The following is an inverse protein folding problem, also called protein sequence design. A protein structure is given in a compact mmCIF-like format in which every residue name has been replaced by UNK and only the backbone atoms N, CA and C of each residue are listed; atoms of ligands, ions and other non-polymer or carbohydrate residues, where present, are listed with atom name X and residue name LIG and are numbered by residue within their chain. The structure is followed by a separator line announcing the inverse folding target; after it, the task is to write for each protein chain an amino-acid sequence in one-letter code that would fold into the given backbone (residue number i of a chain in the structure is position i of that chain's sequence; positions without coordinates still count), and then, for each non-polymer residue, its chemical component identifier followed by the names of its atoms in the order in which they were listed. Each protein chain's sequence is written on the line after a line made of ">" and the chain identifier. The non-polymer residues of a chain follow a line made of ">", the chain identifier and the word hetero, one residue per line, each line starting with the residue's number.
data_IF_094246799528
#
_entry.id   IF_094246799528
#
_cell.length_a   1.000
_cell.length_b   1.000
_cell.length_c   1.000
_cell.angle_alpha   90.00
_cell.angle_beta   90.00
_cell.angle_gamma   90.00
#
_symmetry.space_group_name_H-M   'P 1'
#
loop_
_entity.id
_entity.type
_entity.pdbx_description
1 polymer ?
#
# COMPACT_ATOMS: atom_id res chain seq x y z
N UNK A 1 26.51 -69.08 15.56
CA UNK A 1 27.06 -68.15 15.33
C UNK A 1 25.86 -67.38 15.07
N UNK A 2 25.23 -66.39 16.02
CA UNK A 2 23.92 -65.57 16.18
C UNK A 2 24.08 -64.27 15.08
N UNK A 3 23.72 -64.43 14.19
CA UNK A 3 23.53 -62.79 13.60
C UNK A 3 22.38 -61.76 14.13
N UNK A 4 23.11 -60.68 15.17
CA UNK A 4 22.44 -59.84 15.46
C UNK A 4 22.04 -58.99 14.04
N UNK A 5 20.48 -58.59 13.85
CA UNK A 5 20.16 -57.52 13.06
C UNK A 5 20.76 -56.37 13.32
N UNK A 6 21.26 -55.20 13.42
CA UNK A 6 20.91 -53.98 13.68
C UNK A 6 20.08 -53.32 13.13
N UNK A 7 18.85 -52.93 13.28
CA UNK A 7 18.16 -51.76 12.71
C UNK A 7 18.53 -50.44 13.02
N UNK A 8 19.57 -49.59 12.13
CA UNK A 8 19.59 -48.44 12.46
C UNK A 8 18.36 -47.24 11.80
N UNK A 9 17.77 -47.08 12.78
CA UNK A 9 16.78 -45.66 12.67
C UNK A 9 17.62 -44.74 11.90
N UNK A 10 17.17 -44.29 11.02
CA UNK A 10 17.69 -42.93 10.42
C UNK A 10 16.47 -41.84 10.71
N UNK A 11 16.82 -41.13 11.42
CA UNK A 11 16.09 -40.17 11.84
C UNK A 11 16.28 -38.96 10.71
N UNK A 12 15.24 -38.94 9.81
CA UNK A 12 15.16 -37.93 8.50
C UNK A 12 14.73 -36.58 9.57
N UNK A 13 15.54 -35.50 9.63
CA UNK A 13 15.68 -34.24 9.66
C UNK A 13 14.74 -34.07 8.33
N UNK A 14 13.48 -34.06 9.14
CA UNK A 14 12.84 -33.09 8.58
C UNK A 14 12.92 -31.56 8.16
N UNK A 15 13.91 -31.52 7.16
CA UNK A 15 13.98 -29.52 6.95
C UNK A 15 12.58 -29.33 6.57
N UNK A 16 11.78 -28.06 7.61
CA UNK A 16 10.77 -27.35 7.42
C UNK A 16 10.50 -26.87 5.86
N UNK A 17 9.45 -27.32 5.49
CA UNK A 17 9.57 -26.81 3.99
C UNK A 17 8.76 -25.08 4.04
N UNK A 18 9.44 -24.27 3.65
CA UNK A 18 9.19 -22.96 4.13
C UNK A 18 7.74 -22.60 3.29
N UNK A 19 6.91 -22.22 3.95
CA UNK A 19 5.47 -21.94 3.40
C UNK A 19 5.17 -21.15 3.03
N UNK A 20 5.01 -21.64 1.56
CA UNK A 20 4.93 -20.29 0.48
C UNK A 20 3.64 -19.40 0.67
N UNK A 21 4.25 -17.78 -0.15
CA UNK A 21 3.57 -16.77 0.81
C UNK A 21 1.93 -16.78 -0.34
N UNK A 22 0.95 -16.38 0.68
CA UNK A 22 -0.13 -16.33 -0.30
C UNK A 22 0.08 -15.69 -1.82
N UNK A 23 -1.00 -16.10 -2.62
CA UNK A 23 -0.43 -15.00 -4.14
C UNK A 23 -1.30 -13.69 -4.19
N UNK A 24 -0.54 -12.73 -4.75
CA UNK A 24 -1.28 -11.38 -4.82
C UNK A 24 -2.97 -11.40 -5.10
N UNK A 25 -3.72 -10.78 -4.63
CA UNK A 25 -4.63 -10.44 -5.22
C UNK A 25 -4.83 -9.53 -6.87
N UNK A 26 -5.66 -10.59 -7.57
CA UNK A 26 -5.50 -10.43 -9.16
C UNK A 26 -6.50 -9.22 -9.00
N UNK A 27 -7.54 -8.87 -8.09
CA UNK A 27 -8.12 -7.48 -8.10
C UNK A 27 -8.24 -6.56 -7.56
N UNK A 28 -8.34 -5.01 -8.09
CA UNK A 28 -8.06 -3.95 -7.44
C UNK A 28 -8.45 -3.51 -5.90
N UNK A 29 -9.52 -4.28 -5.66
CA UNK A 29 -10.23 -4.11 -4.46
C UNK A 29 -9.59 -4.22 -3.46
N UNK A 30 -9.26 -3.00 -2.67
CA UNK A 30 -8.73 -3.24 -0.72
C UNK A 30 -9.41 -1.80 -0.46
N UNK A 31 -9.07 -1.77 0.81
CA UNK A 31 -8.75 -1.17 1.63
C UNK A 31 -8.11 -0.86 3.26
N UNK A 32 -7.96 0.14 4.14
CA UNK A 32 -7.21 0.76 4.92
C UNK A 32 -7.86 1.34 6.30
N UNK A 33 -7.78 0.77 7.22
CA UNK A 33 -7.49 -0.24 7.94
C UNK A 33 -8.60 -1.24 7.99
N UNK A 34 -8.11 -2.85 7.80
CA UNK A 34 -8.89 -3.91 8.23
C UNK A 34 -9.45 -3.79 9.81
N UNK A 35 -10.98 -4.70 9.60
CA UNK A 35 -11.32 -4.84 11.18
C UNK A 35 -11.79 -6.47 10.53
N UNK A 36 -12.23 -7.69 11.65
CA UNK A 36 -12.80 -8.54 11.50
C UNK A 36 -14.08 -8.61 10.54
N UNK A 37 -14.42 -8.99 9.97
CA UNK A 37 -15.36 -9.37 8.98
C UNK A 37 -15.53 -9.08 7.46
N UNK A 38 -14.15 -7.94 7.61
CA UNK A 38 -14.35 -6.96 5.90
C UNK A 38 -14.22 -8.02 5.57
N UNK A 39 -14.01 -8.89 4.64
CA UNK A 39 -14.04 -10.16 4.21
C UNK A 39 -15.57 -10.11 3.54
N UNK A 40 -16.35 -9.97 4.26
CA UNK A 40 -17.90 -9.91 3.70
C UNK A 40 -18.33 -8.41 2.76
N UNK A 41 -16.96 -7.97 2.53
CA UNK A 41 -17.01 -7.29 1.21
C UNK A 41 -16.76 -7.91 -0.11
N UNK A 42 -16.09 -8.29 -0.43
CA UNK A 42 -15.42 -9.52 -1.48
C UNK A 42 -16.46 -9.91 -1.94
N UNK A 43 -17.38 -10.63 -1.69
CA UNK A 43 -18.44 -11.47 -2.68
C UNK A 43 -17.62 -13.03 -3.44
N UNK A 44 -16.38 -13.54 -2.56
CA UNK A 44 -15.94 -14.52 -2.64
C UNK A 44 -14.55 -14.33 -3.09
N UNK A 45 -14.26 -13.03 -3.81
CA UNK A 45 -13.06 -13.20 -4.55
C UNK A 45 -11.82 -12.63 -3.05
N UNK A 46 -10.71 -12.14 -3.81
CA UNK A 46 -9.65 -11.56 -3.02
C UNK A 46 -9.42 -9.90 -3.31
N UNK A 47 -8.94 -9.72 -1.59
CA UNK A 47 -8.55 -8.13 -1.97
C UNK A 47 -6.80 -7.66 -1.62
N UNK A 48 -7.03 -6.54 -1.30
CA UNK A 48 -5.81 -6.02 -0.64
C UNK A 48 -6.23 -5.15 0.49
N UNK A 49 -5.27 -5.14 1.91
CA UNK A 49 -5.10 -4.69 3.20
C UNK A 49 -4.11 -3.61 3.22
N UNK A 50 -4.24 -2.67 3.36
CA UNK A 50 -2.95 -1.84 3.82
C UNK A 50 -3.14 -1.11 5.58
N UNK A 51 -1.82 -1.69 6.17
CA UNK A 51 -1.67 -1.48 7.71
C UNK A 51 -0.55 -0.90 8.26
N UNK A 52 -0.54 -0.38 9.56
CA UNK A 52 0.01 0.50 10.29
C UNK A 52 0.71 -0.48 10.94
N UNK A 53 2.42 -0.60 10.55
CA UNK A 53 3.51 -1.12 12.05
C UNK A 53 4.66 0.30 11.86
N UNK A 54 5.08 0.56 13.42
CA UNK A 54 6.12 1.33 13.48
C UNK A 54 7.58 0.64 14.22
N UNK A 55 8.95 0.97 13.75
CA UNK A 55 10.05 0.54 13.91
C UNK A 55 10.10 1.24 15.62
N UNK A 56 9.85 2.18 15.94
CA UNK A 56 9.13 2.84 17.40
C UNK A 56 8.00 2.31 17.57
N UNK A 57 7.97 1.09 18.68
CA UNK A 57 6.42 -0.21 18.61
C UNK A 57 5.86 0.97 19.45
N UNK A 58 4.44 0.87 18.78
CA UNK A 58 3.51 1.08 20.26
C UNK A 58 2.34 0.23 20.16
N UNK A 59 1.23 0.03 21.14
CA UNK A 59 0.62 -0.42 21.49
C UNK A 59 -0.78 -1.09 20.56
N UNK A 60 -0.59 0.04 19.39
CA UNK A 60 -2.14 -0.37 18.07
C UNK A 60 -0.82 -1.20 17.26
N UNK A 61 -0.01 -0.99 16.68
CA UNK A 61 0.63 -1.22 15.61
C UNK A 61 -0.14 -2.99 15.67
N UNK A 62 -0.37 -3.40 14.17
CA UNK A 62 -0.39 -4.47 13.49
C UNK A 62 0.47 -5.64 14.04
N UNK A 63 -0.41 -6.78 14.94
CA UNK A 63 0.31 -7.27 15.91
C UNK A 63 0.41 -8.76 14.05
N UNK A 64 1.29 -9.88 14.16
CA UNK A 64 1.71 -10.86 13.23
C UNK A 64 -0.09 -11.74 13.31
N UNK A 65 -0.57 -12.04 14.50
CA UNK A 65 -1.77 -12.43 14.68
C UNK A 65 -2.68 -12.04 13.63
N UNK A 66 -2.89 -10.32 13.85
CA UNK A 66 -3.89 -9.71 13.19
C UNK A 66 -3.59 -9.65 11.60
N UNK A 67 -2.89 -9.87 11.16
CA UNK A 67 -1.90 -9.68 9.54
C UNK A 67 -2.16 -11.26 9.36
N UNK A 68 -2.51 -12.39 10.28
CA UNK A 68 -2.39 -13.58 9.78
C UNK A 68 -4.28 -13.92 9.77
N UNK A 69 -4.94 -13.25 10.42
CA UNK A 69 -6.01 -13.10 10.57
C UNK A 69 -7.10 -12.06 9.00
N UNK A 70 -6.01 -11.08 8.63
CA UNK A 70 -6.43 -10.22 7.18
C UNK A 70 -6.20 -11.38 6.23
N UNK A 71 -5.09 -12.05 6.22
CA UNK A 71 -4.89 -13.08 5.14
C UNK A 71 -5.84 -14.55 4.64
N UNK A 72 -6.48 -14.37 6.13
CA UNK A 72 -7.41 -15.20 6.41
C UNK A 72 -8.66 -15.38 6.05
N UNK A 73 -8.81 -13.80 5.99
CA UNK A 73 -10.01 -13.20 5.55
C UNK A 73 -9.97 -13.35 3.77
N UNK A 74 -8.72 -13.70 2.93
CA UNK A 74 -8.73 -13.31 1.71
C UNK A 74 -7.94 -12.10 1.40
N UNK A 75 -7.57 -11.42 2.44
CA UNK A 75 -7.03 -9.90 1.54
C UNK A 75 -4.86 -10.45 1.62
N UNK A 76 -5.01 -9.79 0.56
CA UNK A 76 -3.03 -9.41 0.34
C UNK A 76 -2.96 -8.68 1.06
N UNK A 77 -1.80 -8.58 2.14
CA UNK A 77 -1.21 -7.82 3.07
C UNK A 77 -0.33 -6.68 2.45
N UNK A 78 -0.52 -5.42 2.39
CA UNK A 78 0.37 -4.46 2.16
C UNK A 78 0.71 -3.72 4.07
N UNK A 79 1.83 -3.74 4.20
CA UNK A 79 2.31 -3.84 5.36
C UNK A 79 3.42 -2.04 5.86
N UNK A 80 2.66 -1.30 6.08
CA UNK A 80 3.25 0.35 5.98
C UNK A 80 4.06 0.35 7.49
N UNK A 81 5.16 0.95 6.96
CA UNK A 81 6.27 0.44 8.16
C UNK A 81 6.69 2.26 8.42
N UNK A 82 5.77 2.93 9.74
CA UNK A 82 6.50 3.83 10.34
C UNK A 82 7.92 4.31 10.84
N UNK A 83 8.46 5.41 10.91
CA UNK A 83 9.40 5.45 12.04
C UNK A 83 8.75 5.90 13.48
N UNK A 84 8.48 6.90 13.59
CA UNK A 84 8.29 7.08 15.57
C UNK A 84 6.86 7.86 15.30
N UNK A 85 6.03 7.39 15.57
CA UNK A 85 4.55 8.28 15.91
C UNK A 85 4.49 9.25 16.86
N UNK A 86 5.29 8.79 18.06
CA UNK A 86 5.61 10.42 19.09
C UNK A 86 6.24 11.03 18.97
N UNK A 87 7.24 10.84 17.62
CA UNK A 87 8.17 12.55 17.07
C UNK A 87 7.06 13.34 16.03
N UNK A 88 6.14 12.15 15.29
CA UNK A 88 5.33 12.73 14.07
C UNK A 88 6.05 12.32 12.86
N UNK A 89 7.48 11.80 13.16
CA UNK A 89 7.93 11.65 11.65
C UNK A 89 7.67 9.92 11.17
N UNK A 90 7.23 9.99 9.83
CA UNK A 90 6.89 8.72 9.19
C UNK A 90 8.12 8.28 8.57
N UNK A 91 8.69 9.13 8.41
CA UNK A 91 10.55 8.87 8.03
C UNK A 91 11.34 9.33 8.82
N UNK A 92 12.41 8.29 9.21
CA UNK A 92 13.55 9.39 9.85
C UNK A 92 14.62 10.10 9.22
N UNK A 93 14.85 11.61 9.74
CA UNK A 93 15.88 12.86 9.18
C UNK A 93 16.83 12.61 9.12
N UNK A 94 18.03 12.26 10.17
CA UNK A 94 19.17 12.07 10.28
C UNK A 94 19.98 10.67 10.12
N UNK A 95 20.93 10.45 9.59
CA UNK A 95 21.59 8.93 9.42
C UNK A 95 21.78 7.95 10.29
N UNK A 96 21.84 8.51 11.40
CA UNK A 96 21.74 7.43 12.50
C UNK A 96 20.66 6.75 12.56
N UNK A 97 19.67 7.45 12.62
CA UNK A 97 18.24 7.42 12.41
C UNK A 97 17.62 6.21 12.02
N UNK A 98 18.17 6.79 10.57
CA UNK A 98 18.07 5.87 9.44
C UNK A 98 18.44 4.81 9.59
N UNK A 99 19.93 4.18 9.96
CA UNK A 99 20.69 2.93 10.72
C UNK A 99 19.45 2.00 10.99
N UNK A 100 19.19 2.91 12.09
CA UNK A 100 18.07 2.66 13.45
C UNK A 100 16.37 2.19 12.68
N UNK A 101 16.24 2.68 11.82
CA UNK A 101 14.89 2.49 10.93
C UNK A 101 14.68 1.09 9.67
N UNK A 102 16.07 1.72 9.46
CA UNK A 102 16.53 -0.02 8.82
C UNK A 102 16.51 -0.69 9.01
N UNK A 103 17.22 -1.14 10.44
CA UNK A 103 17.29 -2.12 11.02
C UNK A 103 15.76 -2.87 11.95
N UNK A 104 15.14 -1.53 12.27
CA UNK A 104 13.89 -2.05 12.33
C UNK A 104 12.84 -2.48 10.97
N UNK A 105 12.73 -2.32 10.19
CA UNK A 105 12.58 -2.74 8.66
C UNK A 105 12.58 -3.93 8.52
N UNK A 106 13.53 -4.29 8.79
CA UNK A 106 13.90 -5.71 8.42
C UNK A 106 13.89 -6.84 9.46
N UNK A 107 13.62 -6.56 11.26
CA UNK A 107 12.96 -7.22 12.20
C UNK A 107 11.54 -7.09 11.86
N UNK A 108 11.23 -6.28 11.22
CA UNK A 108 9.61 -6.90 11.15
C UNK A 108 9.23 -7.39 9.73
N UNK A 109 10.01 -6.77 8.93
CA UNK A 109 10.26 -8.58 7.50
C UNK A 109 10.17 -9.55 8.04
N UNK A 110 11.97 -9.58 8.95
CA UNK A 110 11.51 -10.97 9.25
C UNK A 110 10.14 -11.55 10.20
N UNK A 111 9.60 -10.86 11.06
CA UNK A 111 8.23 -10.94 11.75
C UNK A 111 7.44 -11.98 10.53
N UNK A 112 6.93 -10.60 9.40
CA UNK A 112 5.58 -10.57 8.60
C UNK A 112 6.36 -11.63 7.53
N UNK A 113 7.15 -12.40 6.89
CA UNK A 113 7.78 -13.00 6.04
C UNK A 113 6.94 -14.46 5.38
N UNK A 114 6.05 -14.63 6.27
CA UNK A 114 4.97 -15.75 5.94
C UNK A 114 3.79 -15.39 5.72
N UNK A 115 3.49 -14.13 5.65
CA UNK A 115 2.23 -13.52 5.02
C UNK A 115 2.35 -12.51 4.93
N UNK A 116 3.29 -11.73 4.18
CA UNK A 116 3.55 -10.28 3.29
C UNK A 116 4.91 -10.34 3.31
N UNK A 117 4.97 -10.05 1.79
CA UNK A 117 6.09 -9.29 0.71
C UNK A 117 5.87 -8.15 0.28
N UNK A 118 4.76 -7.25 1.02
CA UNK A 118 4.73 -5.80 0.50
C UNK A 118 5.02 -5.10 1.36
N UNK A 119 5.65 -3.82 1.48
CA UNK A 119 6.46 -3.01 2.31
C UNK A 119 6.02 -1.92 2.12
N UNK A 120 5.44 -0.55 2.93
CA UNK A 120 5.17 0.74 2.25
C UNK A 120 6.19 1.35 2.84
N UNK A 121 7.05 1.98 2.55
CA UNK A 121 8.71 2.83 3.54
C UNK A 121 7.74 3.90 4.06
N UNK A 122 7.24 4.31 5.10
CA UNK A 122 6.80 5.58 5.29
C UNK A 122 5.30 5.81 4.49
N UNK A 123 5.10 7.41 4.68
CA UNK A 123 3.88 7.75 4.31
C UNK A 123 3.88 9.48 4.21
N UNK A 124 3.24 9.94 3.36
CA UNK A 124 2.75 11.57 3.89
C UNK A 124 3.95 12.31 4.44
N UNK A 125 5.06 11.92 4.12
CA UNK A 125 6.33 12.22 4.88
C UNK A 125 6.30 13.93 4.38
N UNK A 126 5.62 14.24 3.63
CA UNK A 126 6.30 15.56 3.00
C UNK A 126 5.49 16.50 3.70
N UNK A 127 4.27 16.61 4.27
CA UNK A 127 4.07 17.24 4.96
C UNK A 127 4.50 17.49 6.20
N UNK A 128 3.75 18.71 7.06
CA UNK A 128 3.87 18.64 8.37
C UNK A 128 3.89 17.99 9.76
N UNK A 129 2.49 17.27 9.41
CA UNK A 129 2.43 16.27 10.33
C UNK A 129 2.51 14.99 9.89
N UNK A 130 3.52 14.46 8.77
CA UNK A 130 4.52 13.39 8.41
C UNK A 130 5.74 13.29 8.38
N UNK A 131 6.27 15.18 9.12
CA UNK A 131 7.61 15.34 9.93
C UNK A 131 8.10 15.79 8.79
N UNK A 132 7.69 16.57 7.60
CA UNK A 132 8.43 17.51 6.94
C UNK A 132 10.06 16.78 6.61
N UNK A 133 9.90 15.70 5.58
CA UNK A 133 11.11 14.91 5.23
C UNK A 133 10.97 15.47 4.06
N UNK A 134 12.35 15.72 3.41
CA UNK A 134 13.16 15.98 1.76
C UNK A 134 13.10 14.79 1.04
N UNK A 135 13.14 15.18 0.14
CA UNK A 135 13.15 14.06 -1.05
C UNK A 135 14.28 13.45 -1.04
N UNK A 136 15.48 13.76 -0.73
CA UNK A 136 16.96 13.62 -0.09
C UNK A 136 16.65 12.37 0.76
N UNK A 137 15.71 13.02 1.90
CA UNK A 137 15.87 12.41 3.47
C UNK A 137 14.91 11.02 2.98
N UNK A 138 13.80 11.11 2.21
CA UNK A 138 13.21 10.14 1.74
C UNK A 138 14.30 8.82 0.98
N UNK A 139 14.52 9.14 0.21
CA UNK A 139 15.71 8.26 -0.93
C UNK A 139 16.42 7.73 0.06
N UNK A 140 16.98 8.36 1.05
CA UNK A 140 18.17 7.80 1.96
C UNK A 140 17.40 6.52 2.83
N UNK A 141 16.21 7.21 3.86
CA UNK A 141 15.13 5.88 4.78
C UNK A 141 14.69 4.85 3.95
N UNK A 142 14.47 5.40 2.24
CA UNK A 142 14.12 4.20 1.37
C UNK A 142 15.10 3.21 0.95
N UNK A 143 16.25 3.63 0.54
CA UNK A 143 17.20 2.89 0.05
C UNK A 143 17.97 2.02 1.48
N UNK A 144 17.66 2.39 2.97
CA UNK A 144 18.36 1.63 3.36
C UNK A 144 17.29 0.71 4.09
N UNK A 145 16.55 1.14 4.07
CA UNK A 145 14.84 0.13 4.23
C UNK A 145 14.89 -0.84 3.63
N UNK A 146 14.87 -0.78 1.91
CA UNK A 146 14.45 -1.70 1.15
C UNK A 146 16.31 -2.55 1.33
N UNK A 147 17.58 -2.26 1.11
CA UNK A 147 18.57 -2.90 1.37
C UNK A 147 18.50 -3.93 2.42
N UNK A 148 17.45 -3.39 3.76
CA UNK A 148 17.48 -4.13 4.73
C UNK A 148 16.57 -5.41 4.77
N UNK A 149 15.49 -4.59 3.87
CA UNK A 149 14.32 -5.66 4.14
C UNK A 149 14.69 -6.91 2.88
N UNK A 150 15.16 -6.52 1.73
CA UNK A 150 15.02 -7.95 0.42
C UNK A 150 16.71 -8.52 1.39
N UNK A 151 17.41 -8.08 2.04
CA UNK A 151 18.62 -8.85 3.26
C UNK A 151 18.05 -10.33 3.77
N UNK A 152 16.72 -10.18 4.44
CA UNK A 152 16.26 -10.82 5.05
C UNK A 152 15.14 -11.83 4.82
N UNK A 153 14.13 -11.10 3.22
CA UNK A 153 13.40 -11.48 2.57
C UNK A 153 13.66 -11.42 1.13
N UNK A 154 14.18 -11.89 0.14
CA UNK A 154 15.16 -11.33 -1.06
C UNK A 154 13.91 -11.01 -2.18
N UNK A 155 12.65 -11.78 -2.09
CA UNK A 155 11.58 -12.16 -3.09
C UNK A 155 10.63 -10.80 -2.00
N UNK A 156 10.98 -9.76 -1.44
CA UNK A 156 9.89 -8.25 -0.97
C UNK A 156 9.56 -7.48 -1.87
N UNK A 157 8.68 -6.86 -2.37
CA UNK A 157 8.30 -5.67 -2.72
C UNK A 157 8.37 -4.43 -1.86
N UNK A 158 9.52 -4.00 -1.96
CA UNK A 158 9.57 -2.75 -1.39
C UNK A 158 9.00 -1.04 -1.75
N UNK A 159 7.60 -0.48 -1.73
CA UNK A 159 7.11 0.21 -2.47
C UNK A 159 7.90 1.45 -1.47
N UNK A 160 7.39 2.77 -2.44
CA UNK A 160 7.90 4.14 -2.13
C UNK A 160 6.74 4.14 -1.78
N UNK A 161 6.47 4.78 -0.17
CA UNK A 161 5.27 5.57 0.71
C UNK A 161 5.02 7.01 -0.55
N UNK A 162 3.51 6.79 0.05
CA UNK A 162 2.78 7.58 -0.63
C UNK A 162 3.35 9.24 -0.41
N UNK A 163 3.28 10.18 -1.42
CA UNK A 163 3.59 11.80 -0.77
C UNK A 163 1.74 12.13 -0.58
N UNK A 164 1.52 13.47 0.71
CA UNK A 164 0.37 13.47 0.64
C UNK A 164 0.18 14.52 -0.13
N UNK A 165 -1.27 14.41 -0.87
CA UNK A 165 -1.18 14.71 -2.32
C UNK A 165 -1.79 16.65 -1.42
N UNK A 166 -1.66 17.95 -2.40
CA UNK A 166 -2.30 19.12 -1.84
C UNK A 166 -1.67 19.91 -1.10
N UNK A 167 -0.85 19.16 -0.67
CA UNK A 167 0.06 19.79 0.39
C UNK A 167 1.29 20.92 0.38
N UNK A 168 1.23 21.67 0.57
CA UNK A 168 2.08 23.28 0.65
C UNK A 168 3.27 23.09 1.63
N UNK A 169 4.11 22.03 2.12
CA UNK A 169 4.93 22.22 3.04
C UNK A 169 6.28 22.13 2.89
N UNK A 170 6.09 21.06 1.68
CA UNK A 170 7.61 20.68 1.09
C UNK A 170 7.43 20.61 -0.11
N UNK A 171 8.46 21.28 -1.47
CA UNK A 171 8.44 21.02 -2.91
C UNK A 171 9.68 20.06 -2.96
N UNK A 172 9.73 19.85 -4.05
CA UNK A 172 10.87 19.70 -4.85
C UNK A 172 11.41 20.28 -6.15
N UNK A 173 12.03 19.95 -7.17
CA UNK A 173 12.85 20.16 -8.09
C UNK A 173 12.11 19.84 -9.33
N UNK A 174 10.87 19.60 -9.04
CA UNK A 174 9.98 19.75 -10.59
C UNK A 174 9.37 20.48 -11.32
N UNK A 175 8.68 20.48 -12.81
CA UNK A 175 8.50 21.40 -13.59
C UNK A 175 7.12 22.15 -13.13
N UNK A 176 6.68 21.72 -12.50
CA UNK A 176 5.10 21.73 -11.54
C UNK A 176 5.06 23.51 -11.18
N UNK A 177 4.22 24.08 -11.76
CA UNK A 177 4.21 25.32 -11.08
C UNK A 177 4.04 25.45 -9.57
N UNK A 178 4.38 26.62 -8.97
CA UNK A 178 4.80 27.07 -7.40
C UNK A 178 4.06 26.16 -6.64
N UNK A 179 2.25 26.61 -7.10
CA UNK A 179 1.58 26.56 -6.06
C UNK A 179 0.85 24.96 -6.13
N UNK A 180 1.70 23.89 -6.70
CA UNK A 180 1.63 22.42 -6.86
C UNK A 180 2.94 22.00 -5.80
N UNK A 181 3.40 22.18 -5.19
CA UNK A 181 4.78 21.87 -4.77
C UNK A 181 4.67 20.54 -4.44
N UNK A 182 3.47 19.69 -3.83
CA UNK A 182 3.61 18.07 -4.01
C UNK A 182 3.83 17.32 -5.54
N UNK A 183 3.69 18.16 -6.37
CA UNK A 183 4.10 17.32 -7.67
C UNK A 183 5.20 17.61 -7.68
N UNK A 184 6.37 19.00 -7.17
CA UNK A 184 7.35 18.57 -7.50
C UNK A 184 8.18 18.22 -6.45
N UNK A 185 7.69 17.50 -5.25
CA UNK A 185 8.46 16.71 -4.63
C UNK A 185 8.21 15.22 -4.85
N UNK A 186 6.97 14.92 -5.60
CA UNK A 186 7.15 13.20 -5.99
C UNK A 186 7.98 13.39 -7.18
N UNK A 187 7.70 14.48 -8.11
CA UNK A 187 8.79 14.17 -9.55
C UNK A 187 10.02 14.02 -8.83
N UNK A 188 10.53 14.63 -7.90
CA UNK A 188 12.39 14.68 -8.14
C UNK A 188 12.23 13.60 -7.18
N UNK A 189 11.33 12.64 -6.21
CA UNK A 189 11.38 11.91 -5.59
C UNK A 189 11.28 10.28 -6.56
N UNK A 190 10.69 10.66 -7.51
CA UNK A 190 10.44 9.61 -8.72
C UNK A 190 12.00 9.83 -9.43
N UNK A 191 12.37 10.59 -9.97
CA UNK A 191 13.84 10.88 -10.65
C UNK A 191 14.81 10.07 -9.32
N UNK A 192 15.04 10.44 -7.76
CA UNK A 192 16.11 10.09 -6.84
C UNK A 192 16.37 8.69 -7.30
N UNK A 193 14.81 7.66 -6.93
CA UNK A 193 14.68 6.32 -6.88
C UNK A 193 14.78 6.09 -8.07
N UNK A 194 13.81 6.06 -9.24
CA UNK A 194 13.61 5.71 -10.34
C UNK A 194 13.57 4.12 -10.52
N UNK A 195 14.64 3.34 -11.23
CA UNK A 195 14.57 2.23 -11.08
C UNK A 195 15.12 1.09 -9.94
N UNK A 196 15.54 2.07 -9.18
CA UNK A 196 16.05 1.66 -7.66
C UNK A 196 14.91 1.17 -7.00
N UNK A 197 13.31 2.05 -7.12
CA UNK A 197 12.26 1.28 -6.23
C UNK A 197 11.93 0.10 -7.07
N UNK A 198 11.05 -0.76 -5.82
CA UNK A 198 10.88 -1.83 -5.87
C UNK A 198 9.03 -1.17 -6.89
N UNK A 199 8.27 -0.64 -6.40
CA UNK A 199 7.14 -0.34 -6.29
C UNK A 199 6.69 1.42 -5.71
N UNK A 200 5.60 2.00 -6.29
CA UNK A 200 4.81 3.17 -6.05
C UNK A 200 3.80 2.98 -5.19
N UNK A 201 3.43 3.64 -3.77
CA UNK A 201 2.34 3.76 -3.25
C UNK A 201 1.79 5.63 -3.58
N UNK A 202 0.51 5.34 -3.78
CA UNK A 202 0.15 6.69 -4.20
C UNK A 202 -1.31 6.64 -3.66
N UNK A 203 -1.50 8.29 -3.33
CA UNK A 203 -2.99 8.75 -2.37
C UNK A 203 -3.34 9.64 -3.56
N UNK A 204 -5.10 9.20 -3.26
CA UNK A 204 -6.25 10.30 -4.11
C UNK A 204 -7.36 10.59 -3.32
N UNK A 205 -7.73 10.94 -2.75
CA UNK A 205 -8.93 11.69 -2.45
C UNK A 205 -10.16 12.40 -3.09
N UNK A 206 -11.12 12.11 -3.15
CA UNK A 206 -12.50 13.10 -3.84
C UNK A 206 -13.21 13.54 -3.40
N UNK A 207 -14.32 13.91 -3.55
CA UNK A 207 -15.60 14.90 -3.01
C UNK A 207 -14.89 16.15 -2.58
N UNK A 208 -14.00 16.84 -3.48
CA UNK A 208 -13.08 18.21 -2.96
C UNK A 208 -14.97 18.83 -3.42
N UNK A 209 -15.23 20.13 -2.52
CA UNK A 209 -16.32 21.03 -2.51
C UNK A 209 -17.49 20.17 -2.88
N UNK A 210 -17.41 18.74 -2.53
CA UNK A 210 -18.87 18.40 -1.99
C UNK A 210 -19.38 17.52 -3.95
N UNK A 211 -18.07 17.83 -4.59
CA UNK A 211 -18.17 16.35 -5.94
C UNK A 211 -18.93 15.19 -5.32
N UNK A 212 -20.18 14.65 -5.84
CA UNK A 212 -20.63 13.31 -5.63
C UNK A 212 -19.89 12.60 -6.36
N UNK A 213 -19.07 12.92 -8.06
CA UNK A 213 -18.24 12.26 -9.25
C UNK A 213 -17.23 11.92 -8.59
N UNK A 214 -16.34 10.87 -7.87
CA UNK A 214 -14.89 11.34 -8.19
C UNK A 214 -13.80 11.32 -9.34
N UNK A 215 -14.92 10.73 -10.82
CA UNK A 215 -14.22 11.24 -11.86
C UNK A 215 -14.19 12.46 -12.16
N UNK A 216 -15.25 13.50 -11.90
CA UNK A 216 -15.37 14.40 -12.15
C UNK A 216 -14.21 15.61 -11.23
N UNK A 217 -13.41 15.35 -10.96
CA UNK A 217 -12.64 16.12 -9.52
C UNK A 217 -11.26 16.24 -10.78
N UNK A 218 -11.02 17.01 -10.11
CA UNK A 218 -9.59 17.56 -10.72
C UNK A 218 -8.13 17.07 -9.62
N UNK A 219 -6.88 17.56 -10.64
CA UNK A 219 -5.83 17.45 -9.61
C UNK A 219 -5.71 17.86 -8.46
N UNK A 220 -6.68 18.77 -7.72
CA UNK A 220 -7.11 18.99 -6.54
C UNK A 220 -8.16 17.72 -5.48
N UNK A 221 -8.53 17.24 -6.23
CA UNK A 221 -9.50 15.63 -5.84
C UNK A 221 -9.20 14.60 -6.14
N UNK A 222 -10.12 13.60 -6.76
CA UNK A 222 -9.83 12.19 -7.18
C UNK A 222 -8.60 11.89 -8.23
N UNK A 223 -8.75 12.86 -9.10
CA UNK A 223 -7.84 12.81 -10.71
C UNK A 223 -6.60 13.01 -10.35
N UNK A 224 -6.15 13.57 -9.21
CA UNK A 224 -4.43 13.11 -9.24
C UNK A 224 -3.51 12.37 -8.98
N UNK A 225 -4.34 11.40 -9.11
CA UNK A 225 -3.58 10.10 -9.38
C UNK A 225 -3.33 10.42 -10.45
N UNK A 226 -3.80 10.35 -12.04
CA UNK A 226 -3.09 10.59 -13.27
C UNK A 226 -1.95 11.54 -13.05
N UNK A 227 -1.51 12.75 -12.39
CA UNK A 227 -0.94 12.98 -12.30
C UNK A 227 0.50 12.42 -11.48
N UNK A 228 -0.01 11.69 -10.34
CA UNK A 228 1.39 10.92 -10.14
C UNK A 228 1.78 9.51 -11.20
N UNK A 229 0.68 8.95 -11.97
CA UNK A 229 0.99 7.87 -12.85
C UNK A 229 2.17 8.56 -14.32
N UNK A 230 1.33 10.08 -14.60
CA UNK A 230 2.02 10.76 -15.14
C UNK A 230 3.55 11.00 -14.98
N UNK A 231 3.92 11.08 -13.82
CA UNK A 231 5.34 11.55 -13.33
C UNK A 231 6.01 10.00 -13.34
N UNK A 232 5.49 9.07 -12.60
CA UNK A 232 5.93 7.43 -12.62
C UNK A 232 6.56 7.44 -14.19
N UNK A 233 5.77 7.10 -15.37
CA UNK A 233 5.56 6.87 -16.38
C UNK A 233 6.72 7.72 -16.98
N UNK A 234 6.78 9.20 -16.41
CA UNK A 234 8.20 10.05 -17.09
C UNK A 234 9.26 9.60 -16.83
N UNK A 235 9.58 8.65 -15.71
CA UNK A 235 11.06 7.97 -15.46
C UNK A 235 11.05 6.92 -15.96
N UNK A 236 12.44 6.37 -16.69
CA UNK A 236 12.32 4.91 -17.70
C UNK A 236 12.08 4.16 -16.52
N UNK A 237 13.01 4.06 -15.51
CA UNK A 237 13.12 3.31 -14.14
C UNK A 237 11.65 3.07 -13.44
N UNK A 238 11.34 3.86 -13.55
CA UNK A 238 9.60 4.14 -12.73
C UNK A 238 8.76 3.06 -13.28
N UNK A 239 8.92 3.62 -14.64
CA UNK A 239 7.16 3.46 -15.63
C UNK A 239 7.28 1.70 -15.45
N UNK A 240 8.57 0.76 -15.22
CA UNK A 240 8.33 -0.26 -14.88
C UNK A 240 8.01 -1.21 -13.79
N UNK A 241 7.70 -0.47 -12.99
CA UNK A 241 7.41 -0.70 -11.30
C UNK A 241 5.85 -0.46 -10.85
N UNK A 242 5.17 -1.35 -10.09
CA UNK A 242 4.19 -1.88 -9.74
C UNK A 242 3.78 -0.46 -9.26
N UNK A 243 2.58 -0.24 -9.42
CA UNK A 243 1.98 1.35 -8.95
C UNK A 243 0.55 0.76 -7.88
N UNK A 244 0.11 0.92 -6.97
CA UNK A 244 -0.75 1.17 -5.43
C UNK A 244 -1.33 2.32 -4.78
N UNK A 245 -2.36 2.40 -5.84
CA UNK A 245 -3.53 3.09 -4.93
C UNK A 245 -4.06 2.96 -3.47
N UNK A 246 -3.04 3.31 -2.63
CA UNK A 246 -2.76 2.64 -1.15
C UNK A 246 -4.22 3.40 0.12
N UNK A 247 -4.59 4.80 -0.45
CA UNK A 247 -5.05 5.63 0.29
C UNK A 247 -6.03 6.31 -0.94
N UNK A 248 -7.37 5.96 -0.58
CA UNK A 248 -8.77 6.77 -1.41
C UNK A 248 -10.02 7.11 -0.50
N UNK A 249 -10.93 7.82 -0.75
CA UNK A 249 -11.49 8.20 0.31
C UNK A 249 -12.90 9.42 -0.61
N UNK A 250 -13.94 9.63 -0.17
CA UNK A 250 -15.10 10.59 -1.25
C UNK A 250 -14.81 11.76 -0.25
N UNK A 251 -13.85 12.33 0.81
CA UNK A 251 -13.70 13.83 1.24
C UNK A 251 -12.53 13.97 1.97
N UNK A 252 -11.54 14.64 0.81
CA UNK A 252 -10.47 15.64 0.83
C UNK A 252 -10.66 16.64 2.01
N UNK A 253 -11.61 17.52 2.06
CA UNK A 253 -11.97 18.13 2.71
C UNK A 253 -12.45 17.35 4.20
N UNK A 254 -11.54 17.61 5.33
CA UNK A 254 -11.68 16.83 6.31
C UNK A 254 -12.90 17.67 7.23
N UNK A 255 -13.58 17.18 8.15
CA UNK A 255 -14.22 17.95 9.08
C UNK A 255 -14.14 17.67 10.43
N UNK A 256 -14.36 18.36 11.54
CA UNK A 256 -14.09 17.87 12.97
C UNK A 256 -14.30 16.21 13.50
N UNK A 257 -13.33 15.98 14.46
CA UNK A 257 -12.93 14.39 14.69
C UNK A 257 -12.74 13.65 14.02
N UNK A 258 -12.74 13.77 12.59
CA UNK A 258 -12.34 12.63 12.04
C UNK A 258 -13.76 11.81 11.28
N UNK A 259 -14.42 13.23 10.50
CA UNK A 259 -15.80 13.11 9.61
C UNK A 259 -15.48 13.61 8.56
N UNK A 260 -15.82 13.32 7.66
CA UNK A 260 -16.04 13.83 5.85
C UNK A 260 -16.49 15.49 6.58
N UNK A 261 -16.58 16.53 5.85
CA UNK A 261 -16.89 17.61 5.70
C UNK A 261 -18.36 17.72 4.82
N UNK A 262 -18.25 16.72 3.86
CA UNK A 262 -20.01 16.75 2.71
C UNK A 262 -20.17 15.24 3.43
N UNK A 263 -20.95 15.00 2.88
CA UNK A 263 -21.69 13.33 3.24
C UNK A 263 -21.47 12.15 2.30
N UNK A 264 -21.41 11.01 2.21
CA UNK A 264 -21.46 10.19 1.54
C UNK A 264 -22.09 9.99 0.69
N UNK A 265 -22.31 10.33 -0.86
CA UNK A 265 -23.23 9.51 -1.74
C UNK A 265 -23.07 8.35 -2.36
N UNK A 266 -24.30 7.50 -2.51
CA UNK A 266 -24.35 6.40 -3.46
C UNK A 266 -24.04 6.23 -4.55
N UNK A 267 -23.06 5.01 -4.57
CA UNK A 267 -21.98 4.63 -5.66
C UNK A 267 -20.85 5.21 -5.79
N UNK A 268 -20.20 6.18 -4.95
CA UNK A 268 -18.75 6.24 -5.09
C UNK A 268 -18.19 5.91 -4.98
N UNK A 269 -18.05 4.50 -3.79
CA UNK A 269 -16.85 3.51 -4.08
C UNK A 269 -16.86 3.17 -5.51
N UNK A 270 -18.25 2.39 -6.02
CA UNK A 270 -17.88 2.07 -6.97
C UNK A 270 -17.40 2.61 -8.39
N UNK A 271 -17.68 4.17 -8.38
CA UNK A 271 -17.19 4.92 -9.30
C UNK A 271 -15.95 5.26 -9.59
N UNK A 272 -15.22 5.28 -7.83
CA UNK A 272 -13.50 4.95 -7.74
C UNK A 272 -12.64 3.60 -8.63
N UNK A 273 -13.82 2.83 -8.50
CA UNK A 273 -13.20 1.17 -8.93
C UNK A 273 -13.55 1.39 -10.63
N UNK A 274 -14.24 2.18 -10.75
CA UNK A 274 -14.87 2.31 -12.21
C UNK A 274 -13.79 2.75 -12.77
N UNK A 275 -13.47 4.12 -12.31
CA UNK A 275 -12.31 4.72 -12.64
C UNK A 275 -11.18 4.26 -12.65
N UNK A 276 -10.16 3.55 -11.67
CA UNK A 276 -9.20 2.89 -11.72
C UNK A 276 -9.11 2.09 -12.51
N UNK A 277 -10.28 1.16 -13.04
CA UNK A 277 -10.36 0.54 -13.97
C UNK A 277 -10.38 0.78 -15.41
N UNK A 278 -10.74 2.06 -15.60
CA UNK A 278 -10.99 2.61 -16.84
C UNK A 278 -9.37 2.92 -17.21
N UNK A 279 -8.57 3.24 -16.00
CA UNK A 279 -7.38 3.77 -16.60
C UNK A 279 -6.47 2.54 -16.80
N UNK A 280 -6.54 1.49 -16.39
CA UNK A 280 -5.64 -0.02 -16.26
C UNK A 280 -6.48 -0.47 -17.97
N UNK A 281 -7.28 -0.72 -18.57
CA UNK A 281 -7.75 -0.65 -19.64
C UNK A 281 -7.19 0.08 -20.80
N UNK A 282 -7.26 1.18 -20.21
CA UNK A 282 -6.48 2.29 -21.20
C UNK A 282 -4.99 2.81 -21.43
N UNK A 283 -4.14 2.07 -20.42
CA UNK A 283 -3.16 2.52 -20.27
C UNK A 283 -2.43 1.51 -19.88
N UNK A 284 -0.82 1.23 -20.55
CA UNK A 284 -0.25 0.23 -20.20
C UNK A 284 0.58 0.10 -18.97
N UNK A 285 0.68 1.11 -18.02
CA UNK A 285 1.21 0.93 -16.73
C UNK A 285 -0.27 0.82 -15.72
N UNK A 286 -0.44 -0.27 -15.33
CA UNK A 286 -1.61 -0.57 -14.29
C UNK A 286 -0.98 -0.33 -12.40
N UNK A 287 -2.32 0.45 -12.38
CA UNK A 287 -2.87 0.97 -10.91
C UNK A 287 -2.93 -0.78 -10.13
N UNK A 288 -2.21 -1.41 -9.14
CA UNK A 288 -2.75 -2.73 -8.80
C UNK A 288 -3.61 -3.34 -7.80
N UNK A 289 -3.75 -1.73 -7.46
CA UNK A 289 -4.66 -1.89 -5.61
C UNK A 289 -5.34 -0.40 -5.55
N UNK A 290 -6.56 -0.28 -5.06
CA UNK A 290 -7.29 0.95 -4.43
C UNK A 290 -7.88 0.71 -3.91
N UNK A 291 -7.47 1.43 -2.45
CA UNK A 291 -7.49 0.76 -1.02
C UNK A 291 -8.66 2.17 -0.57
N UNK A 292 -9.57 1.91 -0.10
CA UNK A 292 -10.28 2.57 1.03
C UNK A 292 -10.17 3.03 2.04
N UNK A 293 -10.24 4.71 2.30
CA UNK A 293 -9.62 4.80 3.76
C UNK A 293 -11.20 4.69 4.34
N UNK A 294 -11.64 4.62 5.31
CA UNK A 294 -11.14 3.37 5.51
C UNK A 294 -12.29 1.98 5.91
N UNK A 295 -12.38 0.55 6.27
CA UNK A 295 -12.88 0.11 7.08
C UNK A 295 -13.00 -0.32 8.49
N UNK A 296 -12.08 -0.13 9.24
CA UNK A 296 -12.32 0.26 10.59
C UNK A 296 -11.38 1.06 11.27
N UNK A 297 -11.27 2.15 11.20
CA UNK A 297 -10.57 2.71 11.56
C UNK A 297 -11.11 4.22 12.60
N UNK A 298 -10.47 3.56 14.08
CA UNK A 298 -11.36 4.75 15.55
C UNK A 298 -10.70 6.58 15.41
N UNK A 299 -9.74 6.63 14.51
CA UNK A 299 -9.27 8.11 14.32
C UNK A 299 -10.23 8.81 13.60
N UNK A 300 -10.58 7.57 12.35
CA UNK A 300 -11.50 8.45 11.68
C UNK A 300 -12.88 7.78 11.55
N UNK A 301 -13.66 8.11 12.62
CA UNK A 301 -15.02 7.38 12.08
C UNK A 301 -15.96 7.57 11.21
N UNK A 302 -16.60 8.84 11.09
CA UNK A 302 -16.85 9.31 9.48
C UNK A 302 -16.76 8.50 8.27
N UNK A 303 -15.11 7.84 8.22
CA UNK A 303 -14.45 7.44 7.28
C UNK A 303 -14.95 5.71 6.71
N UNK A 304 -15.27 4.99 7.80
CA UNK A 304 -15.96 3.47 7.98
C UNK A 304 -16.52 3.17 7.53
N UNK A 305 -16.00 2.14 6.53
CA UNK A 305 -17.27 1.09 5.84
C UNK A 305 -17.98 0.11 6.91
N UNK A 306 -17.40 -0.29 8.21
CA UNK A 306 -18.16 -0.85 9.23
C UNK A 306 -19.07 -0.20 9.74
N UNK A 307 -19.17 1.29 9.90
CA UNK A 307 -20.34 1.97 10.61
C UNK A 307 -21.05 2.79 9.55
N UNK A 308 -20.99 2.32 7.73
CA UNK A 308 -21.93 3.11 7.11
C UNK A 308 -22.06 2.20 6.22
N UNK A 309 -23.19 1.93 6.35
CA UNK A 309 -24.01 0.60 5.78
C UNK A 309 -24.38 1.09 3.69
N UNK A 310 -24.58 2.34 3.70
CA UNK A 310 -24.22 3.23 1.94
C UNK A 310 -22.96 2.19 1.37
N UNK A 311 -22.09 2.95 2.51
CA UNK A 311 -20.52 2.21 2.07
C UNK A 311 -20.40 0.83 1.65
N UNK A 312 -20.34 -0.03 2.57
CA UNK A 312 -20.48 -1.49 2.76
C UNK A 312 -21.03 -1.94 1.52
N UNK A 313 -22.59 -0.88 0.98
CA UNK A 313 -23.56 -1.56 0.01
C UNK A 313 -22.50 -1.55 -1.54
N UNK A 314 -21.83 -0.41 -1.70
CA UNK A 314 -21.42 0.22 -3.14
C UNK A 314 -19.96 -0.66 -3.27
N UNK A 315 -19.15 -0.99 -1.53
CA UNK A 315 -17.92 -1.77 -2.15
C UNK A 315 -18.23 -3.35 -2.58
N UNK A 316 -19.74 -4.09 -1.63
CA UNK A 316 -20.49 -5.19 -2.13
C UNK A 316 -20.37 -5.01 -3.32
N UNK A 317 -21.26 -4.42 -4.19
CA UNK A 317 -21.95 -4.32 -5.29
C UNK A 317 -20.89 -4.04 -6.57
N UNK A 318 -19.77 -3.23 -5.78
CA UNK A 318 -18.52 -3.34 -6.55
C UNK A 318 -18.16 -4.82 -6.98
N UNK A 319 -17.91 -5.47 -6.01
CA UNK A 319 -16.82 -6.95 -5.67
C UNK A 319 -18.11 -7.93 -6.46
N UNK A 320 -19.25 -7.64 -6.49
CA UNK A 320 -20.67 -8.54 -6.61
C UNK A 320 -20.54 -8.61 -8.16
N UNK A 321 -20.11 -7.33 -8.39
CA UNK A 321 -20.84 -7.44 -10.00
C UNK A 321 -19.78 -7.42 -11.28
N UNK A 322 -18.90 -6.78 -10.74
CA UNK A 322 -17.29 -6.44 -11.75
C UNK A 322 -16.34 -7.17 -11.59
N UNK A 323 -15.42 -8.06 -12.25
CA UNK A 323 -13.86 -8.04 -12.09
C UNK A 323 -12.71 -7.45 -12.42
N UNK A 324 -12.37 -5.83 -11.61
CA UNK A 324 -11.57 -5.21 -11.62
C UNK A 324 -9.87 -5.99 -11.54
N UNK A 325 -9.07 -6.03 -12.94
CA UNK A 325 -8.28 -6.43 -12.60
C UNK A 325 -7.32 -5.76 -12.73
N UNK A 326 -6.24 -5.91 -11.18
CA UNK A 326 -5.60 -4.68 -11.08
C UNK A 326 -3.86 -5.19 -11.92
N UNK A 327 -3.76 -6.16 -12.40
CA UNK A 327 -2.63 -6.70 -13.49
C UNK A 327 -3.33 -8.45 -13.86
N UNK A 328 -2.52 -8.46 -15.07
CA UNK A 328 -2.82 -9.67 -16.15
C UNK A 328 -1.68 -11.08 -15.07
N UNK A 329 -3.13 -12.10 -14.38
CA UNK A 329 -2.35 -13.14 -13.73
C UNK A 329 -1.58 -13.54 -14.90
N UNK A 330 -2.61 -13.98 -15.91
CA UNK A 330 -2.67 -14.54 -17.28
C UNK A 330 -0.73 -15.10 -17.76
N UNK A 331 -0.01 -13.35 -17.79
CA UNK A 331 1.04 -13.47 -18.42
C UNK A 331 2.06 -14.26 -17.32
N UNK A 332 1.44 -14.63 -15.72
CA UNK A 332 2.49 -15.35 -14.76
C UNK A 332 2.09 -16.46 -15.00
N UNK A 333 1.56 -17.23 -15.33
CA UNK A 333 1.46 -18.44 -15.39
C UNK A 333 1.96 -19.27 -16.29
N UNK A 334 2.42 -18.09 -17.62
CA UNK A 334 2.96 -18.86 -18.69
C UNK A 334 4.94 -19.14 -18.43
N UNK A 335 5.09 -18.16 -17.52
CA UNK A 335 6.47 -18.41 -17.56
C UNK A 335 6.96 -19.25 -16.36
N UNK A 336 5.89 -19.19 -15.51
CA UNK A 336 6.60 -19.54 -13.73
C UNK A 336 6.60 -21.22 -13.88
N UNK A 337 6.08 -21.73 -15.12
CA UNK A 337 6.07 -23.54 -15.04
C UNK A 337 7.10 -23.77 -15.55
N UNK A 338 8.03 -23.14 -15.97
CA UNK A 338 9.54 -23.34 -16.99
C UNK A 338 10.77 -22.66 -15.69
N UNK A 339 10.36 -22.51 -14.44
CA UNK A 339 11.62 -22.25 -14.05
C UNK A 339 11.67 -23.20 -12.91
N UNK A 340 10.73 -24.07 -12.68
CA UNK A 340 10.45 -25.05 -11.72
C UNK A 340 10.59 -26.97 -12.24
N UNK A 341 11.24 -26.81 -13.01
CA UNK A 341 11.77 -28.44 -13.49
C UNK A 341 13.68 -27.95 -14.19
#
# INVERSE_FOLDING_TARGET
>A
MRLLLVLAAVAGCLVPVARALPPDAPHIYGIHTWGAGANGLLSGKTGWSVELTHTVPVFFDLTHAQGQSIVNEGFTLMLRIDYDPFTGQTLPKTPAQVTSYAAGCAAIATDFRDICSHYIIGNEYNASFGGTVTAAQAEAAYRAARSAILGVQPEAIVIVGAVAPYNATLSGSGPYPSNRPWLNYFHELVHRLGGDAGAFAIHAYGGRGGDTDPRDDNDMGFAVYEDWMEIIESHPGAAARPVYLTEMNHAVDGGPGGFPANSYDAGFIQRCFEEIAAWNAARPHNIRAACWFAYANGGFPGYNISTNSQMAQDFRDATQNTNYIGWDTTAVDAEAWTLYR
#
